data_IF_504160343801
#
_entry.id   IF_504160343801
#
_cell.length_a   1.000
_cell.length_b   1.000
_cell.length_c   1.000
_cell.angle_alpha   90.00
_cell.angle_beta   90.00
_cell.angle_gamma   90.00
#
_symmetry.space_group_name_H-M   'P 1'
#
loop_
_entity.id
_entity.type
_entity.pdbx_description
1 polymer ?
#
# COMPACT_ATOMS: atom_id res chain seq x y z
N UNK A 1 23.05 -4.56 -25.08
CA UNK A 1 23.74 -5.56 -25.11
C UNK A 1 23.48 -5.76 -23.24
N UNK A 2 24.29 -5.13 -22.60
CA UNK A 2 24.41 -4.85 -21.39
C UNK A 2 22.95 -4.63 -20.18
N UNK A 3 22.04 -4.07 -20.55
CA UNK A 3 20.74 -4.36 -20.06
C UNK A 3 19.94 -5.30 -19.99
N UNK A 4 20.07 -5.91 -21.37
CA UNK A 4 19.90 -7.52 -21.19
C UNK A 4 20.71 -8.10 -20.46
N UNK A 5 21.71 -8.48 -20.28
CA UNK A 5 22.39 -9.15 -18.98
C UNK A 5 22.13 -8.88 -17.95
N UNK A 6 21.90 -7.43 -17.44
CA UNK A 6 21.04 -7.08 -16.27
C UNK A 6 19.99 -7.86 -15.88
N UNK A 7 19.09 -7.06 -17.09
CA UNK A 7 17.71 -7.67 -17.00
C UNK A 7 17.58 -9.11 -16.68
N UNK A 8 18.33 -10.24 -17.68
CA UNK A 8 18.72 -11.47 -16.98
C UNK A 8 18.62 -11.91 -15.93
N UNK A 9 19.95 -11.58 -14.93
CA UNK A 9 20.42 -11.40 -13.51
C UNK A 9 18.91 -11.11 -12.71
N UNK A 10 18.85 -9.80 -12.99
CA UNK A 10 17.25 -9.30 -12.05
C UNK A 10 16.44 -10.83 -11.99
N UNK A 11 15.61 -11.61 -13.09
CA UNK A 11 15.19 -12.06 -13.46
C UNK A 11 15.47 -13.19 -12.88
N UNK A 12 16.74 -14.12 -12.28
CA UNK A 12 16.89 -15.40 -12.48
C UNK A 12 17.08 -14.93 -10.71
N UNK A 13 17.61 -13.82 -10.00
CA UNK A 13 17.23 -13.48 -8.48
C UNK A 13 16.04 -12.84 -7.72
N UNK A 14 14.94 -13.18 -8.58
CA UNK A 14 13.95 -12.46 -8.19
C UNK A 14 12.90 -12.89 -6.70
N UNK A 15 13.80 -13.49 -5.81
CA UNK A 15 13.54 -13.89 -4.78
C UNK A 15 14.41 -13.56 -3.51
N UNK A 16 15.60 -12.74 -3.71
CA UNK A 16 16.05 -12.26 -2.95
C UNK A 16 16.90 -10.80 -2.86
N UNK A 17 16.26 -10.06 -4.06
CA UNK A 17 16.19 -8.73 -4.54
C UNK A 17 15.50 -7.66 -3.42
N UNK A 18 16.77 -7.11 -2.57
CA UNK A 18 16.83 -5.77 -1.78
C UNK A 18 16.98 -4.97 -3.00
N UNK A 19 16.05 -3.92 -2.24
CA UNK A 19 15.37 -2.48 -3.27
C UNK A 19 16.55 -1.64 -3.67
N UNK A 20 18.06 -1.73 -2.52
CA UNK A 20 19.78 -1.12 -3.06
C UNK A 20 19.97 -2.32 -4.50
N UNK A 21 19.89 -3.46 -4.94
CA UNK A 21 20.14 -3.74 -6.02
C UNK A 21 19.59 -3.49 -6.98
N UNK A 22 18.53 -3.54 -6.83
CA UNK A 22 17.55 -2.89 -7.97
C UNK A 22 18.14 -1.37 -8.49
N UNK A 23 18.06 -0.32 -7.68
CA UNK A 23 18.52 0.84 -7.62
C UNK A 23 20.03 1.10 -8.11
N UNK A 24 20.45 -0.11 -7.85
CA UNK A 24 22.28 -0.10 -8.26
C UNK A 24 21.77 -0.21 -9.76
N UNK A 25 21.64 -1.66 -10.26
CA UNK A 25 21.35 -2.18 -11.23
C UNK A 25 20.65 -1.01 -12.42
N UNK A 26 19.42 -0.29 -11.63
CA UNK A 26 18.73 0.70 -12.72
C UNK A 26 20.22 1.91 -12.81
N UNK A 27 20.50 2.42 -12.35
CA UNK A 27 21.70 3.55 -12.14
C UNK A 27 22.54 3.03 -13.15
N UNK A 28 23.05 1.94 -13.11
CA UNK A 28 24.21 1.32 -14.01
C UNK A 28 23.48 1.38 -15.21
N UNK A 29 22.28 1.28 -15.78
CA UNK A 29 22.01 1.11 -17.30
C UNK A 29 21.18 2.38 -17.49
N UNK A 30 21.05 3.18 -16.56
CA UNK A 30 20.83 4.51 -17.05
C UNK A 30 22.48 5.64 -17.29
N UNK A 31 23.35 5.02 -16.24
CA UNK A 31 24.34 6.11 -16.37
C UNK A 31 25.49 6.36 -17.50
N UNK A 32 25.23 5.00 -18.83
CA UNK A 32 25.97 5.18 -19.38
C UNK A 32 25.15 5.82 -20.47
N UNK A 33 24.44 6.61 -20.62
CA UNK A 33 23.55 7.36 -21.31
C UNK A 33 24.45 8.98 -21.54
N UNK A 34 24.76 9.03 -20.25
CA UNK A 34 25.47 10.84 -20.09
C UNK A 34 26.22 10.61 -21.18
N UNK A 35 27.62 9.89 -21.19
CA UNK A 35 28.50 10.48 -22.28
C UNK A 35 27.91 9.99 -23.59
N UNK A 36 27.00 8.73 -23.75
CA UNK A 36 26.72 8.52 -25.04
C UNK A 36 25.88 10.17 -25.58
N UNK A 37 25.59 10.49 -24.93
CA UNK A 37 24.22 12.01 -25.55
C UNK A 37 25.70 12.96 -25.56
N UNK A 38 26.89 13.28 -24.74
CA UNK A 38 27.70 13.68 -24.64
C UNK A 38 28.33 13.69 -26.00
N UNK A 39 28.19 12.85 -26.63
CA UNK A 39 29.10 12.21 -27.52
C UNK A 39 28.72 12.72 -29.01
N UNK A 40 26.99 12.13 -29.03
CA UNK A 40 26.39 12.34 -30.07
C UNK A 40 26.10 13.61 -30.27
N UNK A 41 26.04 14.77 -29.51
CA UNK A 41 25.93 16.25 -29.70
C UNK A 41 27.09 16.88 -29.56
N UNK A 42 28.27 16.16 -29.44
CA UNK A 42 29.82 16.57 -29.73
C UNK A 42 29.58 16.38 -31.50
N UNK A 43 29.51 14.55 -31.74
CA UNK A 43 29.33 14.44 -33.43
C UNK A 43 28.04 15.39 -34.45
N UNK A 44 27.32 15.69 -34.04
CA UNK A 44 26.19 16.52 -34.54
C UNK A 44 27.17 18.02 -34.28
N UNK A 45 27.13 18.45 -33.84
CA UNK A 45 27.66 19.90 -33.76
C UNK A 45 29.11 19.96 -35.32
N UNK A 46 29.49 19.12 -34.92
CA UNK A 46 30.40 19.02 -35.85
C UNK A 46 29.94 18.77 -37.63
N UNK A 47 28.76 17.91 -37.29
CA UNK A 47 28.19 17.91 -39.04
C UNK A 47 27.72 18.96 -39.69
N UNK A 48 27.88 19.71 -39.47
CA UNK A 48 26.73 21.13 -39.76
C UNK A 48 25.23 20.92 -40.41
N UNK A 49 24.88 19.37 -39.95
CA UNK A 49 23.36 19.43 -40.11
C UNK A 49 22.94 20.48 -39.35
N UNK A 50 21.08 20.19 -39.53
CA UNK A 50 20.40 21.33 -38.78
C UNK A 50 19.61 20.18 -37.99
N UNK A 51 19.80 20.15 -36.72
CA UNK A 51 19.25 19.33 -35.34
C UNK A 51 18.80 19.88 -34.39
N UNK A 52 17.71 19.36 -33.51
CA UNK A 52 17.43 19.92 -32.49
C UNK A 52 18.26 19.31 -31.18
N UNK A 53 19.31 20.42 -30.50
CA UNK A 53 19.74 19.39 -29.70
C UNK A 53 19.04 19.36 -28.08
N UNK A 54 19.58 18.40 -27.47
CA UNK A 54 19.05 18.10 -25.84
C UNK A 54 17.73 17.43 -25.94
N UNK A 55 17.20 16.87 -27.08
CA UNK A 55 15.89 15.98 -27.21
C UNK A 55 16.03 14.31 -26.06
N UNK A 56 17.22 13.86 -26.80
CA UNK A 56 17.83 12.88 -25.67
C UNK A 56 17.56 12.45 -24.36
N UNK A 57 18.49 13.82 -23.78
CA UNK A 57 18.32 14.11 -22.20
C UNK A 57 16.94 14.24 -21.86
N UNK A 58 16.15 15.09 -22.63
CA UNK A 58 14.84 15.22 -22.35
C UNK A 58 14.13 14.28 -21.94
N UNK A 59 14.01 13.16 -23.23
CA UNK A 59 13.40 11.89 -23.19
C UNK A 59 13.68 11.10 -21.58
N UNK A 60 14.89 10.74 -21.74
CA UNK A 60 15.53 10.55 -20.39
C UNK A 60 14.90 11.08 -19.35
N UNK A 61 14.81 12.13 -18.93
CA UNK A 61 14.40 12.80 -17.66
C UNK A 61 13.08 12.47 -17.03
N UNK A 62 11.74 12.16 -18.62
CA UNK A 62 10.71 11.99 -18.62
C UNK A 62 10.45 10.39 -17.82
N UNK A 63 11.52 9.55 -19.27
CA UNK A 63 11.43 8.49 -18.73
C UNK A 63 11.63 8.23 -17.04
N UNK A 64 12.89 8.71 -16.59
CA UNK A 64 12.96 8.32 -15.15
C UNK A 64 11.91 8.50 -14.17
N UNK A 65 11.25 10.06 -14.34
CA UNK A 65 10.08 10.47 -13.93
C UNK A 65 8.99 9.57 -13.63
N UNK A 66 8.99 8.64 -14.97
CA UNK A 66 7.56 7.21 -14.58
C UNK A 66 8.24 6.34 -14.80
N UNK A 67 9.18 6.21 -14.98
CA UNK A 67 9.66 4.32 -14.92
C UNK A 67 10.61 4.13 -13.77
N UNK A 68 11.24 5.40 -13.35
CA UNK A 68 12.19 5.35 -11.82
C UNK A 68 11.67 4.23 -10.50
N UNK A 69 11.85 2.74 -10.42
CA UNK A 69 11.80 2.30 -9.25
C UNK A 69 12.17 3.26 -8.21
N UNK A 70 13.05 3.81 -8.25
CA UNK A 70 14.12 4.23 -7.68
C UNK A 70 13.46 5.94 -6.24
N UNK A 71 13.98 5.58 -5.28
CA UNK A 71 13.73 6.03 -4.03
C UNK A 71 14.05 8.06 -4.57
N UNK A 72 13.40 9.04 -3.57
CA UNK A 72 13.48 10.39 -4.16
C UNK A 72 14.83 11.03 -4.22
N UNK A 73 15.67 10.34 -3.82
CA UNK A 73 17.11 10.66 -3.61
C UNK A 73 17.58 10.32 -4.52
N UNK A 74 18.23 9.26 -5.17
CA UNK A 74 18.75 8.59 -6.37
C UNK A 74 18.30 8.89 -7.65
N UNK A 75 16.64 8.85 -7.75
CA UNK A 75 16.07 9.45 -8.63
C UNK A 75 15.93 11.41 -9.05
N UNK A 76 15.98 11.95 -7.65
CA UNK A 76 15.82 13.40 -8.01
C UNK A 76 17.37 13.45 -8.23
N UNK A 77 18.17 12.55 -7.98
CA UNK A 77 19.51 13.11 -8.12
C UNK A 77 20.16 13.05 -9.70
N UNK A 78 19.79 11.53 -10.15
CA UNK A 78 19.86 11.01 -11.60
C UNK A 78 19.41 12.11 -12.01
N UNK A 79 17.88 12.79 -12.21
CA UNK A 79 17.85 14.17 -13.03
C UNK A 79 18.16 15.28 -13.04
N UNK A 80 18.40 15.63 -11.87
CA UNK A 80 19.82 16.74 -11.75
C UNK A 80 20.66 16.48 -12.08
N UNK A 81 21.32 15.03 -12.33
CA UNK A 81 22.86 15.04 -13.33
C UNK A 81 22.41 15.20 -14.56
N UNK A 82 21.59 14.81 -15.45
CA UNK A 82 20.99 15.00 -16.60
C UNK A 82 20.23 15.98 -16.67
N UNK A 83 19.74 17.15 -15.91
CA UNK A 83 20.19 18.45 -16.16
C UNK A 83 20.87 19.35 -16.39
N UNK A 84 22.27 19.00 -15.30
CA UNK A 84 23.24 19.51 -15.14
C UNK A 84 24.04 19.12 -16.42
N UNK A 85 24.48 17.96 -17.21
CA UNK A 85 24.35 17.77 -18.50
C UNK A 85 24.44 18.84 -19.26
N UNK A 86 23.00 18.48 -19.38
CA UNK A 86 22.89 19.49 -20.63
C UNK A 86 22.84 21.06 -20.34
N UNK A 87 23.21 21.43 -19.35
CA UNK A 87 22.98 22.79 -18.96
C UNK A 87 25.19 23.20 -19.53
N UNK A 88 25.61 21.86 -19.02
CA UNK A 88 26.83 22.37 -19.42
C UNK A 88 27.35 22.64 -20.70
N UNK A 89 27.09 20.98 -21.33
CA UNK A 89 26.90 21.09 -22.83
C UNK A 89 26.54 21.88 -23.95
N UNK A 90 25.63 22.91 -22.94
CA UNK A 90 24.90 24.11 -24.21
C UNK A 90 26.34 24.48 -24.05
N UNK A 91 26.75 25.57 -22.74
CA UNK A 91 27.71 26.42 -22.76
C UNK A 91 28.99 25.83 -23.51
N UNK A 92 29.63 24.85 -22.98
CA UNK A 92 30.74 24.50 -23.45
C UNK A 92 30.78 24.31 -25.08
N UNK A 93 29.24 23.95 -25.81
CA UNK A 93 29.20 24.08 -27.56
C UNK A 93 28.93 25.41 -27.84
N UNK A 94 28.65 26.12 -27.08
CA UNK A 94 28.60 27.30 -27.85
C UNK A 94 27.63 27.55 -28.76
N UNK A 95 26.25 26.57 -28.12
CA UNK A 95 25.29 25.72 -29.08
C UNK A 95 24.30 27.39 -29.21
N UNK A 96 24.40 28.23 -28.61
CA UNK A 96 23.32 29.35 -28.79
C UNK A 96 23.98 30.06 -30.31
N UNK A 97 25.09 30.13 -30.23
CA UNK A 97 25.63 30.91 -31.46
C UNK A 97 25.75 29.99 -32.76
N UNK A 98 25.33 29.01 -32.85
CA UNK A 98 25.37 27.62 -34.00
C UNK A 98 24.20 27.67 -34.81
N UNK A 99 24.67 28.04 -36.20
CA UNK A 99 23.52 28.58 -37.19
C UNK A 99 22.62 27.12 -37.54
N UNK A 100 23.32 26.32 -36.85
CA UNK A 100 22.37 24.83 -37.32
C UNK A 100 21.29 24.67 -36.02
N UNK A 101 21.38 25.56 -34.77
CA UNK A 101 20.41 25.01 -34.02
C UNK A 101 19.39 26.18 -34.07
N UNK A 102 17.96 25.20 -34.04
CA UNK A 102 16.49 25.74 -34.62
C UNK A 102 16.51 26.39 -33.11
N UNK A 103 16.58 26.06 -31.91
CA UNK A 103 15.81 26.03 -30.58
C UNK A 103 16.81 27.39 -29.88
N UNK A 104 16.53 28.69 -29.80
CA UNK A 104 16.98 29.66 -28.62
C UNK A 104 17.34 29.92 -27.39
N UNK A 105 15.75 28.79 -27.15
CA UNK A 105 15.35 29.08 -25.87
C UNK A 105 15.49 27.83 -25.05
N UNK A 106 16.55 26.87 -25.58
CA UNK A 106 17.95 25.77 -24.48
C UNK A 106 18.67 27.00 -24.04
N UNK A 107 19.03 26.79 -22.41
CA UNK A 107 18.96 25.34 -22.06
C UNK A 107 17.56 25.64 -20.98
N UNK A 108 17.00 26.46 -20.96
CA UNK A 108 15.50 26.87 -20.11
C UNK A 108 14.30 25.45 -20.35
N UNK A 109 14.16 25.48 -21.26
CA UNK A 109 13.24 24.40 -21.66
C UNK A 109 13.32 23.02 -21.42
N UNK A 110 14.83 22.38 -20.94
CA UNK A 110 15.46 21.10 -20.46
C UNK A 110 15.06 21.25 -18.93
N UNK A 111 15.60 23.08 -18.32
CA UNK A 111 15.12 22.28 -17.16
C UNK A 111 13.71 22.29 -16.66
N UNK A 112 12.73 23.22 -17.27
CA UNK A 112 11.09 22.80 -17.35
C UNK A 112 10.74 21.31 -17.14
N UNK A 113 11.25 20.85 -18.16
CA UNK A 113 11.18 19.38 -18.45
C UNK A 113 12.20 18.54 -17.43
N UNK A 114 13.26 18.57 -16.55
CA UNK A 114 13.81 18.74 -15.50
C UNK A 114 12.78 18.77 -14.27
N UNK A 115 12.36 19.88 -14.02
CA UNK A 115 11.04 20.54 -13.06
C UNK A 115 10.04 19.13 -12.68
N UNK A 116 9.53 19.15 -14.13
CA UNK A 116 8.27 18.02 -14.61
C UNK A 116 8.44 16.91 -14.35
N UNK A 117 9.83 16.30 -14.21
CA UNK A 117 10.03 15.18 -13.95
C UNK A 117 10.04 14.68 -12.73
N UNK A 118 10.78 15.60 -12.09
CA UNK A 118 10.71 15.94 -10.30
C UNK A 118 9.66 16.08 -9.27
N UNK A 119 8.66 16.56 -10.03
CA UNK A 119 7.04 16.92 -9.86
C UNK A 119 6.55 15.33 -10.28
N UNK A 120 6.50 14.65 -11.03
CA UNK A 120 5.69 13.62 -11.49
C UNK A 120 6.60 12.28 -10.15
N UNK A 121 8.29 12.33 -10.17
CA UNK A 121 8.37 11.35 -9.23
C UNK A 121 7.84 11.39 -7.77
N UNK A 122 7.67 12.81 -7.31
CA UNK A 122 7.66 13.54 -6.18
C UNK A 122 6.05 13.12 -5.83
N UNK A 123 5.10 13.09 -7.11
CA UNK A 123 3.62 13.15 -6.95
C UNK A 123 4.10 11.17 -6.76
N UNK A 124 4.41 10.41 -7.72
CA UNK A 124 4.21 9.13 -7.28
C UNK A 124 4.63 8.78 -6.03
N UNK A 125 6.03 8.91 -5.73
CA UNK A 125 6.37 8.93 -4.47
C UNK A 125 5.51 8.75 -3.04
N UNK A 126 4.65 10.04 -3.11
CA UNK A 126 3.90 10.26 -2.19
C UNK A 126 2.14 9.60 -2.36
N UNK A 127 1.79 9.32 -3.55
CA UNK A 127 0.94 8.53 -4.04
C UNK A 127 0.69 7.18 -3.67
N UNK A 128 2.14 6.24 -3.34
CA UNK A 128 2.70 4.82 -2.45
C UNK A 128 2.43 5.05 -1.33
N UNK A 129 2.88 6.51 -0.49
CA UNK A 129 2.72 6.38 0.56
C UNK A 129 1.30 6.71 1.31
N UNK A 130 0.79 7.27 0.52
CA UNK A 130 -0.69 7.40 0.83
C UNK A 130 -1.72 6.11 0.78
N UNK A 131 -1.36 5.31 -0.44
CA UNK A 131 -2.11 4.13 -0.84
C UNK A 131 -1.62 3.19 0.00
N UNK A 132 -0.32 2.81 0.52
CA UNK A 132 0.07 1.93 1.87
C UNK A 132 -0.46 2.68 3.13
N UNK A 133 -1.01 3.71 3.52
CA UNK A 133 -1.67 4.06 4.84
C UNK A 133 -3.20 3.98 4.51
N UNK A 134 -3.90 3.68 3.21
CA UNK A 134 -4.99 3.81 3.35
C UNK A 134 -5.77 2.38 3.07
N UNK A 135 -4.51 1.20 2.47
CA UNK A 135 -4.61 0.24 2.89
C UNK A 135 -4.44 -0.31 4.12
N UNK A 136 -3.52 0.32 5.03
CA UNK A 136 -3.31 -0.04 6.55
C UNK A 136 -5.04 0.29 7.46
N UNK A 137 -5.40 1.40 7.23
CA UNK A 137 -6.36 1.63 7.42
C UNK A 137 -8.25 1.14 7.50
N UNK A 138 -7.84 0.60 6.02
CA UNK A 138 -9.12 -0.64 5.76
C UNK A 138 -9.37 -1.47 6.49
N UNK A 139 -7.73 -2.23 6.22
CA UNK A 139 -7.56 -3.40 6.88
C UNK A 139 -7.75 -3.73 8.62
N UNK A 140 -7.43 -2.80 9.24
CA UNK A 140 -8.00 -2.25 10.81
C UNK A 140 -9.49 -2.01 10.80
N UNK A 141 -9.85 -1.10 10.00
CA UNK A 141 -11.33 -0.91 9.75
C UNK A 141 -12.06 -2.32 9.73
N UNK A 142 -11.96 -2.83 8.82
CA UNK A 142 -12.49 -4.17 8.46
C UNK A 142 -12.20 -5.54 9.61
N UNK A 143 -10.55 -5.22 10.29
CA UNK A 143 -11.03 -6.13 11.54
C UNK A 143 -11.82 -5.62 12.38
N UNK A 144 -11.74 -4.66 13.09
CA UNK A 144 -12.77 -3.86 13.63
C UNK A 144 -14.29 -4.36 13.68
N UNK A 145 -14.82 -4.42 12.33
CA UNK A 145 -16.02 -4.76 11.63
C UNK A 145 -16.56 -6.20 11.65
N UNK A 146 -15.31 -6.98 11.52
CA UNK A 146 -15.51 -8.27 11.88
C UNK A 146 -15.51 -8.89 13.54
N UNK A 147 -15.14 -8.27 14.19
CA UNK A 147 -14.84 -8.29 15.93
C UNK A 147 -16.41 -7.54 16.10
N UNK A 148 -16.61 -6.82 15.60
CA UNK A 148 -17.69 -6.19 15.89
C UNK A 148 -19.31 -6.81 15.61
N UNK A 149 -18.96 -7.51 14.52
CA UNK A 149 -20.06 -8.44 13.93
C UNK A 149 -19.96 -10.15 15.08
N UNK A 150 -18.75 -10.50 15.12
CA UNK A 150 -18.58 -11.48 16.24
C UNK A 150 -19.32 -11.42 17.70
N UNK A 151 -19.03 -9.61 17.82
CA UNK A 151 -20.10 -9.48 19.22
C UNK A 151 -21.54 -9.96 19.45
N UNK A 152 -22.04 -9.19 18.53
CA UNK A 152 -23.38 -9.59 18.26
C UNK A 152 -24.00 -10.78 17.67
N UNK A 153 -23.37 -11.60 17.23
CA UNK A 153 -23.07 -13.25 17.28
C UNK A 153 -23.36 -14.03 18.29
N UNK A 154 -22.28 -13.64 19.61
CA UNK A 154 -22.20 -14.14 20.75
C UNK A 154 -23.15 -13.59 21.70
N UNK A 155 -23.70 -12.19 21.58
CA UNK A 155 -25.01 -11.31 22.36
C UNK A 155 -26.25 -12.43 21.74
N UNK A 156 -26.65 -12.58 20.60
CA UNK A 156 -27.91 -13.32 19.81
C UNK A 156 -27.66 -14.36 20.51
N UNK A 157 -26.82 -15.63 20.35
CA UNK A 157 -26.32 -16.73 20.58
C UNK A 157 -26.45 -16.44 22.25
N UNK A 158 -26.27 -16.41 23.16
CA UNK A 158 -26.42 -16.20 24.72
C UNK A 158 -27.64 -15.70 24.94
N UNK A 159 -28.63 -14.74 24.12
CA UNK A 159 -29.57 -14.58 24.76
C UNK A 159 -30.70 -15.74 24.37
N UNK A 160 -31.28 -16.79 23.78
CA UNK A 160 -31.90 -17.91 23.95
C UNK A 160 -31.50 -18.82 25.19
N UNK A 161 -30.17 -19.03 25.33
CA UNK A 161 -29.85 -20.19 26.70
C UNK A 161 -30.37 -19.32 27.90
N UNK A 162 -29.85 -17.85 27.72
CA UNK A 162 -30.33 -17.05 29.05
C UNK A 162 -31.89 -17.02 29.12
N UNK A 163 -33.02 -16.82 28.17
CA UNK A 163 -34.60 -16.79 28.36
C UNK A 163 -34.75 -18.12 29.10
N UNK A 164 -34.01 -18.98 28.57
CA UNK A 164 -34.32 -20.73 28.81
C UNK A 164 -33.57 -20.89 30.43
N UNK A 165 -32.47 -20.52 30.96
CA UNK A 165 -32.54 -20.63 32.13
C UNK A 165 -33.38 -19.58 33.25
N UNK A 166 -33.60 -18.50 32.82
CA UNK A 166 -34.12 -17.76 33.59
C UNK A 166 -36.13 -18.55 33.87
N UNK A 167 -36.13 -18.84 32.62
CA UNK A 167 -37.92 -19.86 32.62
C UNK A 167 -37.54 -20.71 33.82
N UNK A 168 -36.84 -21.43 33.78
CA UNK A 168 -35.79 -22.80 34.35
C UNK A 168 -36.02 -22.66 35.71
N UNK A 169 -35.29 -21.40 36.52
CA UNK A 169 -35.43 -20.40 37.68
C UNK A 169 -36.52 -20.32 38.12
N UNK A 170 -37.40 -19.76 37.24
CA UNK A 170 -39.08 -19.28 37.43
C UNK A 170 -39.85 -20.47 37.84
N UNK A 171 -39.81 -21.85 37.40
CA UNK A 171 -40.35 -22.80 37.54
C UNK A 171 -39.98 -23.73 38.89
N UNK A 172 -38.24 -23.60 38.76
CA UNK A 172 -37.64 -24.31 39.94
C UNK A 172 -37.96 -23.71 41.32
N UNK A 173 -38.19 -22.01 41.58
CA UNK A 173 -38.66 -21.10 42.28
C UNK A 173 -39.82 -21.66 42.86
N UNK A 174 -41.21 -22.20 41.73
CA UNK A 174 -42.46 -22.48 42.53
C UNK A 174 -42.35 -23.82 42.90
N UNK A 175 -41.78 -24.64 42.43
CA UNK A 175 -41.74 -26.00 42.52
C UNK A 175 -40.98 -26.35 44.13
N UNK A 176 -40.32 -25.51 44.41
CA UNK A 176 -39.21 -25.96 45.36
C UNK A 176 -38.67 -24.68 46.31
N UNK A 177 -39.70 -24.23 47.06
CA UNK A 177 -39.70 -22.77 47.40
C UNK A 177 -38.35 -23.54 48.94
N UNK A 178 -38.12 -23.99 49.43
CA UNK A 178 -37.00 -24.65 50.09
C UNK A 178 -36.11 -24.31 50.02
N UNK A 179 -35.45 -24.31 48.38
CA UNK A 179 -33.91 -23.56 48.04
C UNK A 179 -34.12 -22.54 47.48
N UNK A 180 -35.14 -21.56 48.11
CA UNK A 180 -34.91 -20.28 47.90
C UNK A 180 -33.45 -19.80 48.07
N UNK A 181 -32.69 -19.48 48.67
CA UNK A 181 -31.34 -18.89 48.56
C UNK A 181 -30.40 -19.49 47.96
N UNK A 182 -30.38 -20.61 47.54
CA UNK A 182 -30.17 -21.31 46.08
C UNK A 182 -30.31 -20.69 44.76
N UNK A 183 -31.57 -20.55 44.74
CA UNK A 183 -32.20 -20.20 43.40
C UNK A 183 -31.93 -18.66 43.34
N UNK A 184 -31.87 -17.66 44.57
CA UNK A 184 -31.28 -16.40 44.28
C UNK A 184 -30.00 -15.97 43.95
N UNK A 185 -29.39 -17.07 43.83
CA UNK A 185 -27.66 -17.17 44.01
C UNK A 185 -27.45 -17.15 42.39
N UNK A 186 -28.69 -18.22 41.71
CA UNK A 186 -28.34 -18.47 40.40
C UNK A 186 -28.89 -17.35 39.27
N UNK A 187 -30.25 -16.65 40.15
CA UNK A 187 -30.43 -15.64 39.37
C UNK A 187 -29.69 -14.37 39.30
N UNK A 188 -28.65 -13.61 40.20
CA UNK A 188 -27.97 -12.82 40.34
C UNK A 188 -26.65 -13.37 39.06
N UNK A 189 -26.30 -14.55 38.85
CA UNK A 189 -25.31 -15.45 37.89
C UNK A 189 -25.94 -14.95 36.25
N UNK A 190 -27.22 -15.19 36.58
CA UNK A 190 -27.78 -14.91 35.19
C UNK A 190 -27.84 -13.41 34.68
N UNK A 191 -28.44 -12.42 35.90
CA UNK A 191 -27.73 -11.06 35.78
C UNK A 191 -26.73 -10.71 35.11
N UNK A 192 -25.97 -10.95 36.21
CA UNK A 192 -24.64 -11.22 35.54
C UNK A 192 -24.31 -10.96 33.79
N UNK A 193 -25.00 -12.18 33.23
CA UNK A 193 -24.35 -12.90 31.91
C UNK A 193 -25.65 -12.05 31.28
N UNK A 194 -26.61 -11.44 31.61
CA UNK A 194 -27.34 -10.54 31.10
C UNK A 194 -26.64 -9.12 30.47
N UNK A 195 -25.92 -8.64 32.11
CA UNK A 195 -25.48 -7.29 31.79
C UNK A 195 -23.90 -6.98 31.05
N UNK A 196 -23.53 -9.01 30.66
CA UNK A 196 -22.18 -9.14 30.06
C UNK A 196 -22.33 -8.94 28.43
N UNK A 197 -23.97 -9.56 28.11
CA UNK A 197 -24.78 -9.36 26.99
C UNK A 197 -25.01 -8.42 26.07
N UNK A 198 -25.72 -7.29 27.20
CA UNK A 198 -25.85 -5.95 26.81
C UNK A 198 -24.39 -5.13 26.47
N UNK A 199 -23.30 -5.52 27.13
CA UNK A 199 -22.16 -4.78 27.21
C UNK A 199 -21.67 -4.98 25.68
N UNK A 200 -21.82 -6.06 25.06
CA UNK A 200 -21.65 -6.31 24.11
C UNK A 200 -22.33 -5.80 22.60
N UNK A 201 -23.39 -5.57 23.18
CA UNK A 201 -24.14 -4.04 22.08
C UNK A 201 -23.74 -3.06 21.73
N UNK A 202 -22.68 -2.79 22.46
CA UNK A 202 -22.14 -1.42 21.97
C UNK A 202 -21.45 -1.82 20.78
N UNK A 203 -21.01 -3.07 20.31
CA UNK A 203 -20.61 -2.76 18.96
C UNK A 203 -21.25 -3.08 17.81
N UNK A 204 -22.69 -2.42 17.94
CA UNK A 204 -23.55 -2.56 17.00
C UNK A 204 -23.56 -1.34 15.91
N UNK A 205 -23.13 -0.22 16.44
CA UNK A 205 -23.23 1.03 15.45
C UNK A 205 -21.68 1.18 14.56
N UNK A 206 -20.88 -0.02 15.01
CA UNK A 206 -19.63 -0.19 14.06
C UNK A 206 -19.82 -1.05 13.07
N UNK A 207 -21.15 -1.91 12.72
CA UNK A 207 -21.31 -2.74 11.79
C UNK A 207 -22.17 -1.77 10.84
N UNK A 208 -21.98 -2.35 9.37
CA UNK A 208 -22.24 -1.93 8.05
C UNK A 208 -22.95 -2.90 7.72
N UNK A 209 -24.55 -3.01 7.83
CA UNK A 209 -25.23 -4.26 7.67
C UNK A 209 -25.63 -4.20 6.03
N UNK A 210 -25.32 -5.01 5.07
CA UNK A 210 -25.01 -4.84 3.72
C UNK A 210 -26.66 -5.77 3.12
N UNK A 211 -26.87 -5.45 1.87
CA UNK A 211 -27.61 -6.42 1.50
C UNK A 211 -27.51 -8.06 1.28
N UNK A 212 -27.81 -8.91 1.94
CA UNK A 212 -27.40 -10.42 1.96
C UNK A 212 -27.24 -10.72 3.48
N UNK A 213 -27.14 -9.72 4.42
CA UNK A 213 -26.95 -10.10 5.93
C UNK A 213 -27.99 -10.47 6.45
N UNK A 214 -29.18 -10.38 6.14
CA UNK A 214 -29.68 -11.02 6.73
C UNK A 214 -30.76 -11.75 7.76
N UNK A 215 -29.86 -13.16 7.41
CA UNK A 215 -30.03 -14.54 7.57
C UNK A 215 -29.36 -14.55 8.14
N UNK A 216 -28.54 -14.04 9.51
CA UNK A 216 -26.98 -14.22 10.12
C UNK A 216 -27.53 -15.45 10.73
N UNK A 217 -27.50 -16.60 10.63
CA UNK A 217 -27.13 -17.90 11.27
C UNK A 217 -25.72 -18.12 12.56
N UNK A 218 -25.99 -17.53 13.74
CA UNK A 218 -24.89 -17.23 14.56
C UNK A 218 -24.42 -18.90 14.73
N UNK A 219 -24.85 -19.88 14.98
CA UNK A 219 -24.21 -21.21 15.11
C UNK A 219 -23.56 -21.77 13.76
N UNK A 220 -23.80 -21.05 12.87
CA UNK A 220 -22.33 -21.61 11.58
C UNK A 220 -21.75 -20.71 11.54
N UNK A 221 -21.72 -19.51 12.07
CA UNK A 221 -20.36 -18.50 12.27
C UNK A 221 -19.67 -18.68 13.39
N UNK A 222 -20.45 -19.32 14.57
CA UNK A 222 -19.49 -19.43 15.70
C UNK A 222 -18.82 -20.76 15.66
N UNK A 223 -19.40 -21.79 14.50
CA UNK A 223 -18.68 -23.20 14.05
C UNK A 223 -17.64 -22.43 13.12
N UNK A 224 -17.64 -22.00 12.17
CA UNK A 224 -16.15 -21.54 11.57
C UNK A 224 -15.33 -20.79 12.25
N UNK A 225 -15.84 -20.36 13.14
CA UNK A 225 -14.74 -19.32 14.19
C UNK A 225 -14.09 -20.48 14.85
N UNK A 226 -14.80 -21.37 15.64
CA UNK A 226 -13.78 -22.72 16.17
C UNK A 226 -12.81 -23.55 15.48
N UNK A 227 -13.26 -23.72 14.09
CA UNK A 227 -12.65 -24.52 13.07
C UNK A 227 -11.49 -23.43 12.45
N UNK A 228 -11.41 -22.06 11.64
CA UNK A 228 -10.61 -21.42 11.89
C UNK A 228 -9.57 -20.89 13.58
N UNK A 229 -9.49 -20.87 14.31
CA UNK A 229 -9.19 -21.32 15.67
C UNK A 229 -8.30 -22.18 16.08
N UNK A 230 -8.88 -23.61 15.81
CA UNK A 230 -8.43 -24.72 16.01
C UNK A 230 -7.41 -24.53 14.86
N UNK A 231 -7.22 -24.55 13.18
CA UNK A 231 -6.50 -24.08 12.25
C UNK A 231 -4.93 -23.26 12.51
N UNK A 232 -4.82 -22.35 13.26
CA UNK A 232 -4.39 -21.39 13.45
C UNK A 232 -3.36 -21.58 14.96
N UNK A 233 -3.96 -22.01 15.94
CA UNK A 233 -3.43 -22.95 17.07
C UNK A 233 -2.57 -24.11 16.67
N UNK A 234 -3.12 -24.99 15.71
CA UNK A 234 -1.92 -26.20 15.04
C UNK A 234 -0.81 -25.39 14.17
N UNK A 235 -1.22 -24.03 13.93
CA UNK A 235 0.14 -23.52 12.87
C UNK A 235 1.00 -22.76 13.51
N UNK A 236 0.66 -22.48 14.61
CA UNK A 236 1.48 -22.04 15.95
C UNK A 236 2.03 -22.65 16.66
N UNK A 237 1.78 -24.16 17.16
CA UNK A 237 2.48 -25.35 17.37
C UNK A 237 3.71 -25.82 16.56
N UNK A 238 3.74 -25.86 15.23
CA UNK A 238 4.51 -25.65 14.06
C UNK A 238 5.63 -24.96 14.01
#
# INVERSE_FOLDING_TARGET
MWALVLLGVLLARRQWLRTSVVDACFAGVVLPFLPVFALAEHAMARSGLVWVPMKGPQLVMLALGVFAPIGLWLGGGLISVFALEAVVLWYTLGLGEHPGVRSPWEPWVTLVYGGLALAMLAYRVRSHTIELRLREARAEAEALERLARLFLVVRDATNTPLQTLELSLALLRKRHPECAPTVATMERSVERLRAFAQRLGIADPLVVWREGDESFDAESMLQRLEADLARELERRRR
#
